data_IF_918762673739
#
_entry.id   IF_918762673739
#
_cell.length_a   1.000
_cell.length_b   1.000
_cell.length_c   1.000
_cell.angle_alpha   90.00
_cell.angle_beta   90.00
_cell.angle_gamma   90.00
#
_symmetry.space_group_name_H-M   'P 1'
#
loop_
_entity.id
_entity.type
_entity.pdbx_description
1 polymer ?
#
# COMPACT_ATOMS: atom_id res chain seq x y z
N UNK A 1 3.58 -26.04 -5.53
CA UNK A 1 3.33 -25.93 -3.74
C UNK A 1 3.49 -24.28 -3.67
N UNK A 2 2.69 -23.61 -4.17
CA UNK A 2 3.06 -21.81 -3.70
C UNK A 2 1.66 -21.24 -2.89
N UNK A 3 1.36 -21.96 -2.07
CA UNK A 3 0.02 -21.60 -1.29
C UNK A 3 -0.01 -20.41 -0.45
N UNK A 4 0.74 -20.89 0.61
CA UNK A 4 0.62 -19.56 1.41
C UNK A 4 0.98 -18.22 1.71
N UNK A 5 1.77 -17.83 0.51
CA UNK A 5 2.45 -16.05 -0.18
C UNK A 5 1.07 -15.83 -0.60
N UNK A 6 0.82 -16.58 -1.92
CA UNK A 6 -0.51 -16.54 -2.82
C UNK A 6 -2.04 -15.67 -2.14
N UNK A 7 -2.07 -16.30 -0.74
CA UNK A 7 -3.53 -16.56 -0.09
C UNK A 7 -2.78 -15.29 0.95
N UNK A 8 -2.12 -15.09 1.96
CA UNK A 8 -1.57 -13.74 1.96
C UNK A 8 -1.69 -12.12 1.55
N UNK A 9 -0.72 -12.74 0.29
CA UNK A 9 -1.37 -11.65 -0.96
C UNK A 9 -2.86 -11.04 -1.21
N UNK A 10 -3.60 -12.33 -1.43
CA UNK A 10 -5.12 -11.97 -1.66
C UNK A 10 -5.78 -11.29 -0.53
N UNK A 11 -5.58 -11.97 0.79
CA UNK A 11 -6.42 -11.56 2.10
C UNK A 11 -5.32 -9.81 2.22
N UNK A 12 -4.62 -9.74 1.80
CA UNK A 12 -4.51 -8.09 1.96
C UNK A 12 -5.30 -7.14 1.12
N UNK A 13 -5.99 -7.76 0.25
CA UNK A 13 -7.09 -6.91 -1.03
C UNK A 13 -6.08 -6.19 -1.38
N UNK A 14 -5.44 -6.08 -2.59
CA UNK A 14 -4.40 -5.84 -3.25
C UNK A 14 -5.29 -4.67 -4.23
N UNK A 15 -6.58 -5.14 -4.92
CA UNK A 15 -7.19 -4.06 -5.40
C UNK A 15 -7.52 -2.77 -4.49
N UNK A 16 -7.91 -3.19 -3.15
CA UNK A 16 -8.29 -1.67 -2.13
C UNK A 16 -6.84 -0.82 -1.86
N UNK A 17 -5.91 -1.62 -1.68
CA UNK A 17 -4.61 -0.54 -1.75
C UNK A 17 -4.40 0.51 -2.80
N UNK A 18 -5.22 0.56 -3.87
CA UNK A 18 -5.07 1.21 -4.97
C UNK A 18 -6.03 2.79 -4.46
N UNK A 19 -6.59 2.76 -3.35
CA UNK A 19 -7.37 4.26 -2.95
C UNK A 19 -6.01 4.94 -2.31
N UNK A 20 -4.79 3.92 -1.48
CA UNK A 20 -3.55 4.38 -1.38
C UNK A 20 -2.70 5.04 -2.09
N UNK A 21 -3.17 5.29 -2.94
CA UNK A 21 -1.72 5.99 -4.30
C UNK A 21 -2.69 7.45 -4.28
N UNK A 22 -3.96 7.54 -3.31
CA UNK A 22 -4.12 8.92 -2.96
C UNK A 22 -2.54 10.01 -2.22
N UNK A 23 -1.49 9.31 -1.94
CA UNK A 23 -0.77 9.71 -1.01
C UNK A 23 0.36 10.37 -2.17
N UNK A 24 0.30 9.86 -3.54
CA UNK A 24 0.75 10.75 -4.78
C UNK A 24 -0.06 11.97 -5.04
N UNK A 25 -0.81 11.74 -5.00
CA UNK A 25 -1.63 13.52 -4.64
C UNK A 25 -0.61 14.62 -4.43
N UNK A 26 -0.32 14.70 -3.11
CA UNK A 26 0.56 15.52 -2.28
C UNK A 26 1.88 15.97 -3.20
N UNK A 27 2.76 14.72 -3.65
CA UNK A 27 3.70 14.30 -5.08
C UNK A 27 3.61 15.41 -6.13
N UNK A 28 2.46 15.11 -6.59
CA UNK A 28 2.16 15.47 -7.74
C UNK A 28 1.86 17.11 -8.17
N UNK A 29 0.69 17.34 -7.46
CA UNK A 29 0.28 18.42 -7.17
C UNK A 29 1.39 19.93 -6.04
N UNK A 30 2.11 19.32 -5.73
CA UNK A 30 3.31 19.94 -5.37
C UNK A 30 4.43 20.63 -6.18
N UNK A 31 4.29 19.64 -7.73
CA UNK A 31 5.22 19.77 -8.48
C UNK A 31 6.58 18.73 -8.30
N UNK A 32 6.89 17.84 -7.31
CA UNK A 32 7.94 17.40 -6.43
C UNK A 32 7.88 16.63 -7.15
N UNK A 33 7.47 16.05 -8.21
CA UNK A 33 7.53 14.61 -8.72
C UNK A 33 8.57 13.98 -9.46
N UNK A 34 9.49 15.21 -9.80
CA UNK A 34 11.01 15.16 -10.18
C UNK A 34 11.97 15.29 -9.13
N UNK A 35 11.51 15.22 -7.75
CA UNK A 35 12.76 15.53 -7.01
C UNK A 35 12.89 13.85 -6.32
N UNK A 36 14.22 13.12 -6.51
CA UNK A 36 14.35 12.07 -6.54
C UNK A 36 13.82 11.66 -4.81
N UNK A 37 14.41 12.54 -3.97
CA UNK A 37 14.23 12.28 -2.45
C UNK A 37 12.44 12.18 -2.37
N UNK A 38 12.02 12.86 -2.99
CA UNK A 38 10.86 12.96 -2.17
C UNK A 38 10.16 11.61 -3.48
N UNK A 39 10.36 11.23 -4.03
CA UNK A 39 9.45 10.28 -5.16
C UNK A 39 9.67 8.88 -4.46
N UNK A 40 11.13 8.76 -3.89
CA UNK A 40 11.22 8.03 -3.05
C UNK A 40 10.51 8.00 -1.63
N UNK A 41 10.61 9.00 -1.17
CA UNK A 41 9.79 8.87 0.20
C UNK A 41 8.22 8.26 -0.40
N UNK A 42 7.47 8.94 -0.79
CA UNK A 42 6.11 8.98 -1.22
C UNK A 42 5.73 7.00 -1.70
N UNK A 43 7.10 6.47 -2.22
CA UNK A 43 6.95 5.47 -3.46
C UNK A 43 7.04 4.62 -1.84
N UNK A 44 7.59 4.85 -0.33
CA UNK A 44 8.05 3.91 0.27
C UNK A 44 6.78 4.04 1.42
N UNK A 45 6.08 5.12 1.43
CA UNK A 45 5.07 5.38 2.16
C UNK A 45 3.86 4.96 1.79
N UNK A 46 3.57 4.72 0.15
CA UNK A 46 3.11 3.72 -0.43
C UNK A 46 2.72 2.22 0.08
N UNK A 47 3.57 2.00 -0.08
CA UNK A 47 4.09 0.59 0.79
C UNK A 47 3.95 0.33 1.90
N UNK A 48 4.25 0.67 2.92
CA UNK A 48 4.26 1.12 4.10
C UNK A 48 2.50 1.13 4.55
N UNK A 49 1.67 2.13 3.88
CA UNK A 49 0.23 2.43 4.55
C UNK A 49 0.08 0.90 3.50
N UNK A 50 0.01 0.55 2.14
CA UNK A 50 0.01 -1.07 2.04
C UNK A 50 -0.59 -2.06 2.96
N UNK A 51 0.52 -2.18 3.34
CA UNK A 51 1.03 -3.19 4.36
C UNK A 51 -0.11 -3.13 5.77
N UNK A 52 0.12 -1.56 6.16
CA UNK A 52 -0.20 -1.32 7.69
C UNK A 52 -2.23 -1.24 7.14
N UNK A 53 -2.58 -0.91 6.00
CA UNK A 53 -4.13 -1.45 6.33
C UNK A 53 -4.22 -2.48 5.55
N UNK A 54 -3.45 -3.65 4.65
CA UNK A 54 -3.39 -4.69 4.33
C UNK A 54 -3.84 -5.69 5.63
N UNK A 55 -3.09 -5.42 7.18
CA UNK A 55 -2.63 -6.02 8.33
C UNK A 55 -4.10 -5.96 9.01
N UNK A 56 -4.71 -4.65 8.70
CA UNK A 56 -5.80 -4.36 9.56
C UNK A 56 -7.16 -5.52 9.13
N UNK A 57 -6.68 -5.70 7.75
CA UNK A 57 -7.74 -6.77 7.01
C UNK A 57 -7.65 -8.02 7.61
N UNK A 58 -6.32 -8.49 7.48
CA UNK A 58 -5.79 -9.75 8.38
C UNK A 58 -6.45 -10.18 9.25
N UNK A 59 -6.46 -8.89 10.16
CA UNK A 59 -6.79 -9.37 11.80
C UNK A 59 -7.77 -8.72 11.67
N UNK A 60 -8.80 -8.35 11.07
CA UNK A 60 -10.38 -8.51 11.06
C UNK A 60 -11.00 -9.93 10.49
N UNK A 61 -9.97 -10.64 9.30
CA UNK A 61 -10.23 -11.60 8.67
C UNK A 61 -9.99 -13.08 9.71
N UNK A 62 -8.79 -12.81 10.80
CA UNK A 62 -9.12 -13.64 11.63
C UNK A 62 -9.61 -13.83 12.78
N UNK A 63 -10.84 -12.40 13.17
CA UNK A 63 -11.78 -12.09 14.34
C UNK A 63 -12.69 -12.77 13.92
N UNK A 64 -13.38 -12.26 12.68
CA UNK A 64 -14.35 -13.09 11.73
C UNK A 64 -14.12 -14.67 11.67
#
# INVERSE_FOLDING_TARGET
MVKPLFLLLKAGRPRQSLKNLSLFTGLIFSGWLFIPAKFWTTVAAFFIFSLLTGSVYLFNDLLD
#
